data_IF_378835141787
#
_entry.id   IF_378835141787
#
_cell.length_a   1.000
_cell.length_b   1.000
_cell.length_c   1.000
_cell.angle_alpha   90.00
_cell.angle_beta   90.00
_cell.angle_gamma   90.00
#
_symmetry.space_group_name_H-M   'P 1'
#
loop_
_entity.id
_entity.type
_entity.pdbx_description
1 polymer ?
#
# COMPACT_ATOMS: atom_id res chain seq x y z
N UNK A 1 -12.56 21.34 -6.09
CA UNK A 1 -12.11 19.51 -6.84
C UNK A 1 -11.25 19.40 -5.46
N UNK A 2 -11.44 18.55 -4.88
CA UNK A 2 -9.81 17.36 -4.01
C UNK A 2 -8.70 17.77 -4.54
N UNK A 3 -7.95 17.64 -4.06
CA UNK A 3 -6.29 17.27 -4.16
C UNK A 3 -6.15 15.90 -4.59
N UNK A 4 -5.43 15.66 -5.35
CA UNK A 4 -4.71 14.08 -5.47
C UNK A 4 -3.27 14.15 -5.49
N UNK A 5 -2.97 13.23 -4.45
CA UNK A 5 -2.11 12.46 -4.33
C UNK A 5 -1.47 11.25 -4.85
N UNK A 6 -0.50 11.02 -5.95
CA UNK A 6 0.61 9.87 -5.88
C UNK A 6 1.61 9.01 -5.08
N UNK A 7 1.35 8.05 -4.89
CA UNK A 7 2.17 7.49 -3.98
C UNK A 7 2.71 6.04 -4.65
N UNK A 8 4.13 5.84 -4.86
CA UNK A 8 4.49 5.02 -5.81
C UNK A 8 5.30 4.09 -4.55
N UNK A 9 5.19 2.83 -3.97
CA UNK A 9 5.68 1.99 -3.29
C UNK A 9 6.68 1.09 -4.10
N UNK A 10 7.77 0.62 -3.11
CA UNK A 10 8.78 -0.43 -3.70
C UNK A 10 8.89 -1.38 -2.72
N UNK A 11 8.86 -0.26 -1.15
CA UNK A 11 9.25 -1.22 -0.33
C UNK A 11 8.45 -2.74 0.08
N UNK A 12 9.03 -3.77 0.45
CA UNK A 12 7.98 -4.86 0.52
C UNK A 12 7.89 -5.10 2.04
N UNK A 13 6.75 -6.05 2.35
CA UNK A 13 5.95 -5.82 3.89
C UNK A 13 7.36 -6.22 4.66
N UNK A 14 7.30 -5.83 6.22
CA UNK A 14 8.00 -6.38 7.71
C UNK A 14 9.90 -6.24 6.86
N UNK A 15 10.57 -5.69 5.69
CA UNK A 15 11.83 -5.42 5.96
C UNK A 15 12.47 -4.15 5.84
N UNK A 16 11.54 -2.92 6.34
CA UNK A 16 12.08 -1.62 6.66
C UNK A 16 10.69 -0.94 7.51
N UNK A 17 10.49 0.52 8.08
CA UNK A 17 9.72 0.96 8.25
C UNK A 17 9.18 1.56 7.55
N UNK A 18 9.64 1.72 5.72
CA UNK A 18 9.42 1.95 5.04
C UNK A 18 7.70 2.19 4.29
N UNK A 19 7.32 1.24 4.34
CA UNK A 19 5.91 0.51 3.97
C UNK A 19 4.87 1.18 4.95
N UNK A 20 5.40 1.26 6.63
CA UNK A 20 4.65 1.52 7.22
C UNK A 20 4.53 3.34 7.33
N UNK A 21 5.48 3.77 6.84
CA UNK A 21 5.61 5.31 6.77
C UNK A 21 4.46 6.01 5.87
N UNK A 22 4.91 4.77 4.45
CA UNK A 22 4.12 4.85 3.69
C UNK A 22 2.20 5.09 3.55
N UNK A 23 2.10 4.11 4.35
CA UNK A 23 0.63 3.66 4.54
C UNK A 23 0.43 4.73 5.83
N UNK A 24 0.83 5.42 6.69
CA UNK A 24 0.69 6.60 7.12
C UNK A 24 0.55 7.71 6.42
N UNK A 25 1.21 8.15 5.49
CA UNK A 25 1.14 9.18 4.84
C UNK A 25 -0.27 9.37 3.96
N UNK A 26 -1.05 8.05 3.55
CA UNK A 26 -2.09 7.83 3.02
C UNK A 26 -2.91 8.21 3.86
N UNK A 27 -2.65 7.23 5.41
CA UNK A 27 -3.97 7.63 6.59
C UNK A 27 -3.97 9.23 6.42
N UNK A 28 -2.93 9.81 6.52
CA UNK A 28 -3.26 10.89 6.51
C UNK A 28 -3.49 12.41 5.58
N UNK A 29 -3.73 11.68 4.24
CA UNK A 29 -4.08 12.36 3.34
C UNK A 29 -5.50 12.18 3.35
N UNK A 30 -6.16 10.97 3.21
CA UNK A 30 -7.26 10.45 3.49
C UNK A 30 -8.36 11.13 4.62
N UNK A 31 -7.72 11.65 5.59
CA UNK A 31 -8.17 12.03 6.86
C UNK A 31 -8.28 13.57 6.17
N UNK A 32 -7.47 14.33 5.43
CA UNK A 32 -7.68 15.48 4.86
C UNK A 32 -8.47 15.67 3.29
N UNK A 33 -9.14 14.55 3.22
CA UNK A 33 -10.04 15.13 2.06
C UNK A 33 -9.58 14.71 0.98
N UNK A 34 -8.01 14.20 0.97
CA UNK A 34 -6.96 14.24 -0.80
C UNK A 34 -7.51 12.71 -1.07
N UNK A 35 -7.45 12.76 -2.61
CA UNK A 35 -7.86 11.47 -3.41
C UNK A 35 -6.30 10.77 -3.08
N UNK A 36 -6.07 9.72 -3.20
CA UNK A 36 -4.93 9.09 -2.96
C UNK A 36 -4.79 7.92 -4.07
N UNK A 37 -3.62 7.91 -5.10
CA UNK A 37 -3.49 6.58 -6.18
C UNK A 37 -2.35 6.05 -5.55
N UNK A 38 -2.57 4.71 -5.09
CA UNK A 38 -1.08 3.95 -5.31
C UNK A 38 -0.34 2.89 -6.26
N UNK A 39 0.46 2.75 -6.42
CA UNK A 39 1.45 2.21 -7.18
C UNK A 39 2.22 1.46 -6.42
N UNK A 40 1.94 0.29 -6.38
CA UNK A 40 2.73 -1.06 -5.75
C UNK A 40 3.44 -1.48 -6.50
N UNK A 41 4.63 -1.75 -6.76
CA UNK A 41 5.73 -2.40 -7.69
C UNK A 41 6.93 -3.02 -6.91
N UNK A 42 7.75 -4.28 -7.53
CA UNK A 42 8.63 -4.62 -7.19
C UNK A 42 7.90 -5.50 -5.80
N UNK A 43 8.64 -5.65 -4.69
CA UNK A 43 7.90 -6.50 -3.14
C UNK A 43 6.88 -5.51 -2.65
N UNK A 44 6.66 -4.88 -2.83
CA UNK A 44 5.44 -3.56 -2.60
C UNK A 44 4.05 -4.76 -2.87
N UNK A 45 4.26 -5.13 -3.87
CA UNK A 45 2.76 -6.20 -4.78
C UNK A 45 3.01 -7.00 -3.21
N UNK A 46 3.47 -7.02 -2.92
CA UNK A 46 3.23 -8.49 -1.64
C UNK A 46 2.24 -7.48 -0.03
N UNK A 47 2.15 -6.54 0.21
CA UNK A 47 1.69 -5.36 1.05
C UNK A 47 0.24 -5.71 1.08
N UNK A 48 -0.57 -6.75 0.04
CA UNK A 48 -2.02 -7.03 0.28
C UNK A 48 -2.46 -8.28 -0.26
N UNK A 49 -1.20 -9.09 -0.23
CA UNK A 49 -1.89 -10.61 0.09
C UNK A 49 -2.88 -11.12 1.17
N UNK A 50 -3.42 -12.33 0.78
CA UNK A 50 -4.68 -12.57 1.56
C UNK A 50 -4.14 -13.38 2.15
N UNK A 51 -3.14 -14.10 2.20
CA UNK A 51 -2.34 -15.40 2.92
C UNK A 51 -1.55 -14.91 4.07
N UNK A 52 -1.28 -13.71 3.94
CA UNK A 52 -0.45 -13.05 5.39
C UNK A 52 -0.95 -13.58 6.98
N UNK A 53 -0.42 -13.76 7.47
CA UNK A 53 -0.89 -13.99 9.01
C UNK A 53 0.18 -13.64 9.78
N UNK A 54 -0.33 -13.09 11.12
CA UNK A 54 0.32 -12.59 11.93
C UNK A 54 1.58 -14.24 12.61
N UNK A 55 3.18 -13.14 12.72
CA UNK A 55 3.90 -14.58 13.19
C UNK A 55 5.11 -14.20 13.87
N UNK A 56 5.36 -14.54 14.97
CA UNK A 56 6.33 -14.12 15.63
C UNK A 56 7.36 -13.31 14.83
N UNK A 57 8.25 -12.57 15.75
CA UNK A 57 9.35 -12.54 15.65
C UNK A 57 10.84 -12.54 16.32
N UNK A 58 11.15 -13.85 15.23
CA UNK A 58 12.38 -13.97 16.21
C UNK A 58 13.61 -13.74 16.05
N UNK A 59 13.71 -12.71 15.55
CA UNK A 59 14.67 -11.73 15.24
C UNK A 59 15.45 -11.06 16.76
N UNK A 60 14.08 -10.90 17.26
CA UNK A 60 14.05 -9.56 18.41
C UNK A 60 13.39 -10.84 19.65
N UNK A 61 13.19 -11.84 19.35
CA UNK A 61 12.62 -13.16 20.25
C UNK A 61 11.26 -12.67 20.88
N UNK A 62 10.37 -11.73 19.95
CA UNK A 62 9.08 -11.45 20.67
C UNK A 62 7.96 -12.25 20.00
N UNK A 63 6.62 -12.67 20.80
CA UNK A 63 5.82 -13.58 20.71
C UNK A 63 4.72 -12.63 19.74
N UNK A 64 4.38 -13.84 18.57
CA UNK A 64 2.60 -13.03 18.35
C UNK A 64 1.96 -12.40 18.97
N UNK A 65 1.92 -12.38 20.49
CA UNK A 65 0.90 -11.56 21.38
C UNK A 65 1.80 -10.17 21.70
N UNK A 66 3.04 -10.31 21.70
CA UNK A 66 4.00 -9.05 22.00
C UNK A 66 4.39 -7.96 20.81
N UNK A 67 4.03 -8.91 19.56
CA UNK A 67 4.27 -7.88 18.28
C UNK A 67 2.99 -7.03 18.18
N UNK A 68 1.84 -7.71 18.50
CA UNK A 68 0.34 -6.59 18.69
C UNK A 68 0.00 -5.89 17.58
N UNK A 69 0.91 -6.08 16.12
CA UNK A 69 0.15 -4.90 15.27
C UNK A 69 -0.01 -5.37 14.46
N UNK A 70 -1.24 -5.08 13.32
CA UNK A 70 -1.84 -5.37 11.80
C UNK A 70 -0.67 -6.04 11.05
N UNK A 71 -1.27 -6.90 10.04
CA UNK A 71 -0.37 -7.11 8.89
C UNK A 71 -0.88 -5.80 7.94
N UNK A 72 0.47 -6.33 7.02
CA UNK A 72 0.29 -4.90 6.14
C UNK A 72 -1.16 -4.62 5.26
N UNK A 73 -1.79 -6.12 4.78
CA UNK A 73 -3.29 -6.53 4.20
C UNK A 73 -4.28 -5.71 4.79
N UNK A 74 -4.46 -5.92 6.28
CA UNK A 74 -5.37 -5.20 7.48
C UNK A 74 -4.90 -3.66 7.44
N UNK A 75 -3.78 -2.95 7.63
CA UNK A 75 -3.97 -1.85 7.58
C UNK A 75 -4.34 -1.05 6.25
N UNK A 76 -4.30 -2.22 5.05
CA UNK A 76 -4.12 -1.92 3.36
C UNK A 76 -6.02 -1.61 3.57
N UNK A 77 -6.43 -2.82 3.93
CA UNK A 77 -8.05 -2.77 3.80
C UNK A 77 -8.68 -1.62 4.81
N UNK A 78 -7.93 -1.10 5.92
CA UNK A 78 -8.63 -0.28 6.21
C UNK A 78 -8.15 1.20 6.07
N UNK A 79 -7.41 1.68 5.21
CA UNK A 79 -7.56 2.05 4.19
C UNK A 79 -8.45 2.90 3.09
N UNK A 80 -8.68 1.50 2.49
CA UNK A 80 -10.42 1.77 1.79
C UNK A 80 -11.44 2.35 2.45
N UNK A 81 -11.41 1.31 3.74
CA UNK A 81 -12.62 1.86 4.38
C UNK A 81 -12.68 3.37 4.96
N UNK A 82 -11.58 3.90 5.12
CA UNK A 82 -11.27 5.61 5.61
C UNK A 82 -11.74 6.30 4.16
N UNK A 83 -11.42 5.84 3.54
CA UNK A 83 -11.54 6.68 2.13
C UNK A 83 -12.94 6.46 1.66
N UNK A 84 -13.83 5.66 1.69
CA UNK A 84 -15.08 5.34 2.00
C UNK A 84 -16.24 6.63 3.06
N UNK A 85 -15.46 6.28 4.18
CA UNK A 85 -16.25 7.27 5.00
C UNK A 85 -16.13 8.44 4.91
N UNK A 86 -14.75 8.97 4.22
CA UNK A 86 -14.20 10.51 3.86
C UNK A 86 -15.17 10.86 2.53
N UNK A 87 -15.40 9.84 1.88
CA UNK A 87 -16.03 10.23 0.45
C UNK A 87 -14.62 10.38 -0.18
N UNK A 88 -13.92 9.98 -0.38
CA UNK A 88 -12.79 10.07 -1.39
C UNK A 88 -12.13 9.24 -1.40
N UNK A 89 -11.31 9.00 -3.31
CA UNK A 89 -11.11 7.95 -3.75
C UNK A 89 -9.53 7.72 -3.18
N UNK A 90 -9.42 6.55 -2.73
CA UNK A 90 -8.11 5.47 -3.43
C UNK A 90 -8.04 4.39 -4.11
N UNK A 91 -7.17 4.77 -5.13
CA UNK A 91 -7.00 3.96 -6.36
C UNK A 91 -5.59 2.85 -5.88
N UNK A 92 -5.86 1.67 -5.75
CA UNK A 92 -4.65 0.88 -5.46
C UNK A 92 -4.34 0.37 -6.56
N UNK A 93 -2.93 0.13 -7.25
CA UNK A 93 -2.64 -0.75 -8.33
C UNK A 93 -1.60 -1.52 -7.82
N UNK A 94 -1.53 -2.62 -8.06
CA UNK A 94 -0.58 -3.50 -7.79
C UNK A 94 0.05 -4.07 -9.32
N UNK A 95 1.36 -3.80 -9.64
CA UNK A 95 2.09 -3.69 -10.82
C UNK A 95 2.25 -5.34 -10.88
N UNK A 96 1.35 -5.91 -12.21
CA UNK A 96 1.22 -6.70 -13.07
C UNK A 96 2.16 -8.26 -12.84
N UNK A 97 3.47 -7.64 -14.02
CA UNK A 97 4.43 -7.91 -14.02
C UNK A 97 5.37 -8.29 -12.77
N UNK A 98 5.24 -7.45 -11.63
CA UNK A 98 5.69 -7.36 -10.59
C UNK A 98 5.00 -8.38 -9.88
N UNK A 99 3.66 -8.52 -9.73
CA UNK A 99 2.98 -9.87 -9.02
C UNK A 99 3.22 -11.28 -10.20
N UNK A 100 3.39 -11.36 -11.25
CA UNK A 100 3.59 -12.62 -11.96
C UNK A 100 4.69 -13.17 -11.45
N UNK A 101 5.70 -12.08 -11.26
CA UNK A 101 7.49 -12.79 -10.86
C UNK A 101 7.34 -13.03 -9.54
N UNK A 102 6.63 -13.00 -8.52
CA UNK A 102 6.28 -13.13 -7.05
C UNK A 102 5.01 -14.51 -6.53
N UNK A 103 4.51 -14.71 -7.95
CA UNK A 103 3.48 -15.54 -7.58
C UNK A 103 2.29 -14.70 -6.57
N UNK A 104 2.15 -13.08 -6.32
CA UNK A 104 1.47 -12.48 -5.71
C UNK A 104 0.62 -12.00 -5.66
N UNK A 105 -0.76 -12.55 -6.77
CA UNK A 105 -1.88 -12.01 -7.08
C UNK A 105 -3.12 -12.57 -6.44
N UNK A 106 -2.99 -13.16 -5.49
CA UNK A 106 -4.33 -13.42 -4.15
C UNK A 106 -4.09 -12.69 -3.36
N UNK A 107 -4.58 -11.14 -3.29
CA UNK A 107 -5.10 -10.22 -2.74
C UNK A 107 -5.91 -9.71 -2.63
N UNK A 108 -6.18 -8.93 -1.63
CA UNK A 108 -7.48 -8.70 -0.51
C UNK A 108 -8.36 -8.11 -1.86
N UNK A 109 -9.77 -7.32 -1.56
CA UNK A 109 -10.63 -6.65 -2.17
C UNK A 109 -9.73 -5.11 -2.21
N UNK A 110 -10.53 -4.20 -3.09
CA UNK A 110 -10.15 -3.30 -3.37
C UNK A 110 -8.93 -2.80 -4.41
N UNK A 111 -7.30 -3.26 -3.85
CA UNK A 111 -6.24 -3.40 -4.69
C UNK A 111 -6.47 -4.31 -6.58
N UNK A 112 -6.25 -3.88 -7.42
CA UNK A 112 -6.25 -4.24 -8.74
C UNK A 112 -4.96 -4.32 -9.52
N UNK A 113 -4.86 -4.76 -10.89
CA UNK A 113 -3.65 -5.15 -11.62
C UNK A 113 -3.82 -4.17 -12.41
N UNK A 114 -2.46 -3.36 -12.74
CA UNK A 114 -2.48 -2.33 -13.93
C UNK A 114 -0.59 -2.57 -13.97
N UNK A 115 0.02 -1.20 -14.47
CA UNK A 115 1.15 -0.75 -15.13
C UNK A 115 2.11 0.51 -15.11
N UNK A 116 2.76 0.30 -15.43
CA UNK A 116 3.91 2.07 -15.97
C UNK A 116 2.78 2.95 -16.10
N UNK A 117 2.28 2.70 -17.38
CA UNK A 117 1.29 3.77 -17.88
C UNK A 117 0.40 4.40 -17.20
N UNK A 118 -0.18 3.50 -16.23
CA UNK A 118 -1.21 3.92 -14.81
C UNK A 118 -0.51 5.30 -14.24
N UNK A 119 0.54 4.75 -13.63
CA UNK A 119 1.79 5.71 -12.99
C UNK A 119 2.21 6.89 -13.59
N UNK A 120 2.65 6.40 -14.99
CA UNK A 120 3.01 8.16 -15.81
C UNK A 120 1.52 8.65 -15.67
N UNK A 121 0.64 8.19 -16.26
CA UNK A 121 -0.82 9.19 -16.12
C UNK A 121 -1.33 9.65 -14.45
N UNK A 122 -1.04 9.17 -13.74
CA UNK A 122 -1.11 9.74 -12.41
C UNK A 122 -0.14 10.58 -11.84
N UNK A 123 0.77 10.42 -12.63
CA UNK A 123 2.25 11.40 -12.07
C UNK A 123 1.49 12.61 -12.87
N UNK A 124 1.06 13.02 -14.17
CA UNK A 124 0.75 14.13 -15.13
C UNK A 124 -0.47 14.38 -14.05
N UNK A 125 -1.58 13.76 -13.52
CA UNK A 125 -2.82 14.69 -13.37
C UNK A 125 -2.44 14.46 -11.96
N UNK A 126 -1.93 14.41 -11.02
CA UNK A 126 -1.69 14.48 -9.53
C UNK A 126 -1.11 15.78 -9.12
N UNK A 127 -1.64 16.35 -8.12
CA UNK A 127 -0.91 17.44 -7.63
C UNK A 127 0.51 17.61 -6.90
N UNK A 128 1.01 16.16 -6.48
CA UNK A 128 1.95 15.88 -6.08
C UNK A 128 2.41 14.58 -6.11
N UNK A 129 3.40 13.72 -5.84
CA UNK A 129 3.89 12.91 -6.30
C UNK A 129 5.08 12.57 -5.34
N UNK A 130 4.88 11.14 -4.46
CA UNK A 130 5.65 10.71 -3.28
C UNK A 130 6.19 9.72 -3.88
N UNK A 131 7.80 8.79 -4.17
CA UNK A 131 8.67 7.90 -4.18
C UNK A 131 8.66 7.16 -3.21
N UNK A 132 8.43 6.01 -2.57
CA UNK A 132 8.83 5.80 -1.35
C UNK A 132 9.24 3.77 -1.54
N UNK A 133 10.97 4.57 -2.08
CA UNK A 133 11.96 3.38 -2.36
C UNK A 133 12.06 2.20 -1.45
N UNK A 134 12.87 1.23 -2.12
CA UNK A 134 13.51 0.45 -1.48
C UNK A 134 15.06 0.61 -0.41
N UNK A 135 15.73 0.20 0.11
CA UNK A 135 16.58 0.56 0.83
C UNK A 135 17.86 0.22 -0.17
#
# INVERSE_FOLDING_TARGET
MPKTLTISIMEPPYESAASTTAMRIIDAALRKGINVNVFAYEGAVSLTIKDQKPHPNPVHGTSVEEEKHPTTKEFVASLFELAKEKGVKLDWVNCGLCVDERGAGNWIDGPRRGGPPELHKWVQESDATIVIPTK
#
